data_IF_166470273081
#
_entry.id   IF_166470273081
#
_cell.length_a   1.000
_cell.length_b   1.000
_cell.length_c   1.000
_cell.angle_alpha   90.00
_cell.angle_beta   90.00
_cell.angle_gamma   90.00
#
_symmetry.space_group_name_H-M   'P 1'
#
loop_
_entity.id
_entity.type
_entity.pdbx_description
1 polymer ?
#
# COMPACT_ATOMS: atom_id res chain seq x y z
N UNK A 1 12.69 -3.31 -33.33
CA UNK A 1 13.54 -3.90 -32.29
C UNK A 1 14.29 -5.06 -32.67
N UNK A 2 15.60 -5.65 -32.52
CA UNK A 2 16.45 -6.47 -33.59
C UNK A 2 16.11 -7.90 -32.68
N UNK A 3 16.30 -8.90 -33.37
CA UNK A 3 16.19 -10.17 -33.24
C UNK A 3 17.03 -10.78 -31.82
N UNK A 4 18.27 -10.10 -31.53
CA UNK A 4 18.48 -9.96 -30.24
C UNK A 4 18.32 -9.75 -29.11
N UNK A 5 17.18 -8.44 -29.59
CA UNK A 5 16.95 -7.72 -28.52
C UNK A 5 15.60 -8.55 -27.89
N UNK A 6 15.18 -9.44 -28.91
CA UNK A 6 13.49 -10.13 -28.81
C UNK A 6 13.93 -11.58 -28.22
N UNK A 7 15.24 -12.04 -28.09
CA UNK A 7 15.83 -12.77 -27.61
C UNK A 7 15.73 -12.78 -26.47
N UNK A 8 16.68 -12.00 -26.00
CA UNK A 8 17.31 -11.34 -24.65
C UNK A 8 16.15 -10.76 -23.48
N UNK A 9 14.99 -10.23 -24.50
CA UNK A 9 13.56 -10.31 -23.57
C UNK A 9 13.01 -11.29 -22.96
N UNK A 10 12.70 -12.13 -24.29
CA UNK A 10 12.51 -13.60 -24.26
C UNK A 10 13.24 -14.62 -23.35
N UNK A 11 14.40 -14.76 -23.14
CA UNK A 11 15.25 -14.76 -21.97
C UNK A 11 15.22 -14.07 -20.30
N UNK A 12 15.12 -13.12 -20.32
CA UNK A 12 14.57 -12.32 -18.60
C UNK A 12 12.95 -12.47 -18.65
N UNK A 13 12.31 -12.69 -19.47
CA UNK A 13 10.90 -12.82 -18.98
C UNK A 13 11.25 -14.67 -18.83
N UNK A 14 12.10 -15.11 -19.32
CA UNK A 14 11.68 -16.83 -18.79
C UNK A 14 12.25 -17.07 -17.49
N UNK A 15 13.26 -16.22 -17.29
CA UNK A 15 13.88 -16.40 -16.10
C UNK A 15 13.19 -15.99 -14.61
N UNK A 16 12.89 -14.66 -15.07
CA UNK A 16 11.77 -14.68 -13.96
C UNK A 16 10.64 -14.58 -13.79
N UNK A 17 10.15 -15.60 -14.61
CA UNK A 17 8.79 -16.66 -14.73
C UNK A 17 9.17 -17.61 -13.87
N UNK A 18 10.51 -18.53 -14.06
CA UNK A 18 10.30 -19.37 -13.14
C UNK A 18 10.72 -19.22 -12.14
N UNK A 19 11.38 -17.73 -11.68
CA UNK A 19 11.63 -17.20 -10.27
C UNK A 19 10.50 -16.69 -9.39
N UNK A 20 9.57 -16.47 -10.41
CA UNK A 20 8.30 -16.11 -9.42
C UNK A 20 7.29 -17.60 -9.45
N UNK A 21 7.84 -18.32 -10.05
CA UNK A 21 7.17 -19.87 -9.42
C UNK A 21 7.68 -20.42 -9.09
N UNK A 22 8.58 -20.81 -8.46
CA UNK A 22 9.62 -20.98 -7.35
C UNK A 22 9.48 -20.10 -6.35
N UNK A 23 9.34 -18.81 -5.92
CA UNK A 23 8.75 -18.59 -5.40
C UNK A 23 7.13 -18.47 -4.48
N UNK A 24 6.54 -18.13 -5.19
CA UNK A 24 5.03 -18.68 -5.65
C UNK A 24 4.55 -20.24 -4.61
N UNK A 25 5.17 -21.18 -5.08
CA UNK A 25 5.29 -22.13 -4.35
C UNK A 25 5.75 -22.81 -3.28
N UNK A 26 6.94 -21.94 -2.80
CA UNK A 26 7.07 -21.56 -1.59
C UNK A 26 6.79 -20.75 -0.12
N UNK A 27 5.94 -19.62 -0.97
CA UNK A 27 5.54 -18.87 -0.01
C UNK A 27 4.28 -18.27 -0.12
N UNK A 28 3.56 -18.86 -1.55
CA UNK A 28 2.07 -18.62 -1.17
C UNK A 28 1.35 -19.68 -0.66
N UNK A 29 0.66 -19.41 0.55
CA UNK A 29 0.07 -20.49 1.20
C UNK A 29 -1.87 -20.61 0.98
N UNK A 30 -2.63 -21.37 2.22
CA UNK A 30 -3.81 -20.94 1.90
C UNK A 30 -4.60 -19.63 2.64
N UNK A 31 -4.89 -18.58 1.80
CA UNK A 31 -5.19 -17.31 1.89
C UNK A 31 -6.70 -16.92 1.24
N UNK A 32 -7.45 -16.28 1.77
CA UNK A 32 -9.03 -15.80 1.66
C UNK A 32 -9.03 -14.57 2.05
N UNK A 33 -9.87 -13.99 0.77
CA UNK A 33 -10.23 -12.68 0.78
C UNK A 33 -11.97 -12.50 0.26
N UNK A 34 -12.65 -12.68 0.86
CA UNK A 34 -13.91 -12.11 1.18
C UNK A 34 -14.54 -11.63 0.15
N UNK A 35 -15.83 -11.48 -0.74
CA UNK A 35 -16.04 -10.69 -1.74
C UNK A 35 -16.71 -9.37 -0.84
N UNK A 36 -16.45 -8.16 -0.88
CA UNK A 36 -17.13 -7.62 -0.21
C UNK A 36 -18.31 -6.96 -0.30
N UNK A 37 -19.11 -6.69 0.99
CA UNK A 37 -20.26 -6.35 0.26
C UNK A 37 -20.70 -4.93 -0.31
N UNK A 38 -19.88 -4.00 -0.07
CA UNK A 38 -19.56 -2.44 -0.40
C UNK A 38 -19.02 -2.69 -1.73
N UNK A 39 -18.19 -3.55 -2.14
CA UNK A 39 -18.02 -3.87 -3.68
C UNK A 39 -19.17 -4.39 -4.49
N UNK A 40 -19.63 -5.14 -3.75
CA UNK A 40 -21.00 -5.74 -4.73
C UNK A 40 -22.34 -4.69 -4.90
N UNK A 41 -22.34 -4.01 -3.99
CA UNK A 41 -23.17 -2.99 -3.98
C UNK A 41 -22.88 -1.38 -5.16
N UNK A 42 -20.93 -1.84 -5.48
CA UNK A 42 -21.05 -0.70 -6.18
C UNK A 42 -20.23 0.53 -5.89
N UNK A 43 -19.84 0.33 -4.75
CA UNK A 43 -19.29 1.59 -3.86
C UNK A 43 -17.77 1.63 -4.38
N UNK A 44 -17.34 2.96 -4.45
CA UNK A 44 -15.97 2.68 -5.05
C UNK A 44 -15.16 2.66 -3.37
N UNK A 45 -13.81 2.02 -3.38
CA UNK A 45 -12.79 2.32 -2.03
C UNK A 45 -11.88 3.42 -2.21
N UNK A 46 -11.75 3.78 -0.78
CA UNK A 46 -11.03 4.72 -0.32
C UNK A 46 -9.65 4.47 0.28
N UNK A 47 -8.45 4.03 -0.41
CA UNK A 47 -7.31 3.48 0.55
C UNK A 47 -6.52 5.05 1.08
N UNK A 48 -6.40 4.88 1.92
CA UNK A 48 -5.77 5.86 2.85
C UNK A 48 -4.26 5.18 3.18
N UNK A 49 -3.73 6.25 2.50
CA UNK A 49 -1.83 6.11 3.06
C UNK A 49 -1.73 7.11 3.81
N UNK A 50 -0.59 6.83 4.44
CA UNK A 50 0.16 7.01 5.91
C UNK A 50 1.00 8.52 5.07
N UNK A 51 0.82 9.15 4.25
CA UNK A 51 1.31 10.40 4.09
C UNK A 51 0.72 11.88 4.20
N UNK A 52 1.86 12.48 4.86
CA UNK A 52 1.87 13.54 5.62
C UNK A 52 0.62 14.61 4.93
N UNK A 53 0.00 14.15 3.57
CA UNK A 53 -1.18 15.07 2.90
C UNK A 53 -2.09 14.32 3.40
N UNK A 54 -2.38 13.14 4.02
CA UNK A 54 -3.55 12.87 4.64
C UNK A 54 -3.99 13.47 5.32
N UNK A 55 -3.04 14.38 6.47
CA UNK A 55 -3.90 14.88 7.51
C UNK A 55 -4.56 16.44 6.89
N UNK A 56 -4.20 17.25 6.05
CA UNK A 56 -4.84 18.42 5.32
C UNK A 56 -6.63 17.16 4.72
N UNK A 57 -6.08 16.19 3.95
CA UNK A 57 -7.38 15.77 3.56
C UNK A 57 -8.27 15.18 4.78
N UNK A 58 -8.04 14.93 6.11
CA UNK A 58 -9.19 14.52 6.87
C UNK A 58 -9.60 15.84 7.70
N UNK A 59 -8.73 16.81 8.22
CA UNK A 59 -9.31 18.25 8.10
C UNK A 59 -9.90 18.51 7.90
N UNK A 60 -10.13 18.70 6.39
CA UNK A 60 -11.26 19.15 5.33
C UNK A 60 -12.45 18.35 5.26
N UNK A 61 -12.15 16.97 4.89
CA UNK A 61 -13.41 15.95 4.61
C UNK A 61 -13.26 14.84 5.37
N UNK A 62 -13.16 14.69 6.87
CA UNK A 62 -13.36 13.86 7.59
C UNK A 62 -14.65 13.33 8.01
N UNK A 63 -15.90 14.02 7.93
CA UNK A 63 -17.00 13.61 7.93
C UNK A 63 -17.53 12.91 6.42
N UNK A 64 -17.10 13.60 5.47
CA UNK A 64 -17.11 12.81 3.92
C UNK A 64 -16.40 11.04 4.22
N UNK A 65 -14.99 11.13 4.67
CA UNK A 65 -14.43 9.90 4.67
C UNK A 65 -14.99 9.00 5.62
N UNK A 66 -15.48 9.70 7.00
CA UNK A 66 -16.07 8.51 7.74
C UNK A 66 -17.52 7.80 7.47
N UNK A 67 -18.25 8.51 6.19
CA UNK A 67 -19.54 8.19 5.70
C UNK A 67 -19.14 7.24 4.26
N UNK A 68 -17.87 7.15 3.60
CA UNK A 68 -17.05 6.39 2.43
C UNK A 68 -16.67 5.34 2.78
N UNK A 69 -16.68 4.27 1.75
CA UNK A 69 -16.22 3.08 2.18
C UNK A 69 -14.49 3.16 2.18
N UNK A 70 -13.67 2.86 2.93
CA UNK A 70 -12.07 3.15 2.90
C UNK A 70 -11.30 2.15 3.83
N UNK A 71 -10.24 2.46 3.23
CA UNK A 71 -9.17 0.81 3.94
C UNK A 71 -7.92 2.11 4.99
N UNK A 72 -7.69 1.75 5.84
CA UNK A 72 -6.83 1.99 6.17
C UNK A 72 -5.50 1.46 6.29
N UNK A 73 -4.21 1.88 6.65
CA UNK A 73 -2.76 0.96 6.23
C UNK A 73 -1.97 1.52 7.62
N UNK A 74 -1.39 -0.36 7.90
CA UNK A 74 -0.29 -0.27 8.53
C UNK A 74 -0.68 0.85 10.32
N UNK A 75 0.15 1.60 10.66
CA UNK A 75 -0.08 2.35 11.75
C UNK A 75 -0.96 3.37 12.09
N UNK A 76 -2.07 3.29 11.21
CA UNK A 76 -2.81 4.12 10.65
C UNK A 76 -3.40 4.26 12.29
N UNK A 77 -4.24 2.90 12.96
CA UNK A 77 -4.84 3.26 13.90
C UNK A 77 -4.05 3.76 15.21
N UNK A 78 -3.28 3.91 15.42
CA UNK A 78 -2.09 4.78 16.11
C UNK A 78 -2.45 6.64 16.13
N UNK A 79 -2.88 6.71 14.95
CA UNK A 79 -3.69 8.12 14.91
C UNK A 79 -4.84 8.47 15.61
N UNK A 80 -5.26 9.50 15.85
CA UNK A 80 -6.37 9.73 17.25
C UNK A 80 -7.84 9.61 16.32
N UNK A 81 -7.67 10.30 14.71
CA UNK A 81 -8.37 10.21 14.04
C UNK A 81 -8.93 9.10 13.49
N UNK A 82 -8.52 8.14 13.80
CA UNK A 82 -8.71 6.20 13.67
C UNK A 82 -9.79 6.33 14.12
N UNK A 83 -10.45 6.61 15.26
CA UNK A 83 -11.82 6.93 15.73
C UNK A 83 -13.21 7.11 14.81
N UNK A 84 -12.60 8.52 14.75
CA UNK A 84 -13.91 9.09 14.18
C UNK A 84 -14.05 8.27 12.42
N UNK A 85 -12.88 8.08 11.62
CA UNK A 85 -12.81 7.47 10.43
C UNK A 85 -13.52 6.31 10.13
N UNK A 86 -13.11 5.41 11.58
CA UNK A 86 -13.99 4.13 11.26
C UNK A 86 -13.78 3.35 10.43
N UNK A 87 -12.59 3.14 9.47
CA UNK A 87 -12.38 2.62 8.42
C UNK A 87 -13.27 1.12 8.27
N UNK A 88 -13.63 0.69 6.75
CA UNK A 88 -14.21 -0.59 7.31
C UNK A 88 -12.90 -1.53 6.63
N UNK A 89 -12.38 -1.39 5.97
CA UNK A 89 -11.26 -2.49 5.85
C UNK A 89 -9.90 -1.88 6.85
N UNK A 90 -9.04 -2.95 7.01
CA UNK A 90 -7.14 -2.12 7.25
C UNK A 90 -6.60 -3.52 6.78
N UNK A 91 -5.39 -3.22 6.49
CA UNK A 91 -4.29 -3.87 6.03
C UNK A 91 -3.15 -3.64 6.63
N UNK A 92 -2.22 -4.53 7.18
CA UNK A 92 -1.16 -4.19 7.46
C UNK A 92 -0.27 -5.51 6.86
N UNK A 93 0.91 -4.75 6.22
CA UNK A 93 1.72 -5.99 5.52
C UNK A 93 3.43 -5.97 5.49
N UNK A 94 3.90 -4.76 6.49
CA UNK A 94 5.62 -4.90 7.09
C UNK A 94 5.08 -5.88 7.71
N UNK A 95 6.50 -7.23 8.19
CA UNK A 95 6.59 -7.89 9.04
C UNK A 95 7.19 -7.38 10.22
N UNK A 96 7.73 -6.14 10.21
CA UNK A 96 7.58 -5.33 11.48
C UNK A 96 6.61 -5.43 12.76
N UNK A 97 4.70 -5.53 11.86
CA UNK A 97 3.47 -5.30 12.56
C UNK A 97 3.39 -7.13 13.38
N UNK A 98 4.15 -8.10 12.78
CA UNK A 98 4.28 -9.19 13.59
C UNK A 98 5.40 -9.77 13.88
N UNK A 99 6.67 -9.50 14.17
CA UNK A 99 7.64 -9.99 14.86
C UNK A 99 8.17 -8.64 15.71
N UNK A 100 7.68 -7.07 15.63
CA UNK A 100 8.37 -6.37 16.49
C UNK A 100 7.14 -5.97 18.15
N UNK A 101 6.18 -7.04 18.06
CA UNK A 101 5.45 -6.23 19.10
C UNK A 101 5.84 -6.44 20.44
N UNK A 102 7.25 -7.09 20.84
CA UNK A 102 7.73 -6.92 21.74
C UNK A 102 8.53 -6.16 21.87
N UNK A 103 9.51 -5.07 20.86
CA UNK A 103 10.72 -4.10 21.15
C UNK A 103 10.04 -3.02 20.88
N UNK A 104 8.91 -3.16 20.09
CA UNK A 104 8.64 -1.52 19.37
C UNK A 104 7.14 -1.03 20.23
N UNK A 105 7.00 -0.11 21.18
CA UNK A 105 5.61 0.40 21.72
C UNK A 105 4.79 0.67 20.85
N UNK A 106 5.04 1.02 19.49
CA UNK A 106 4.00 1.37 18.50
C UNK A 106 3.19 0.61 18.48
N UNK A 107 3.83 -0.85 17.68
CA UNK A 107 3.60 -1.66 17.19
C UNK A 107 2.71 -2.59 18.61
N UNK A 108 3.11 -2.66 19.77
CA UNK A 108 1.37 -2.52 20.86
C UNK A 108 0.56 -1.93 20.81
N UNK A 109 0.72 -0.47 20.66
CA UNK A 109 -0.44 0.09 21.09
C UNK A 109 -0.84 0.10 19.85
N UNK A 110 -0.59 -0.03 18.51
CA UNK A 110 -1.72 -0.44 17.48
C UNK A 110 -2.52 -2.04 17.45
N UNK A 111 -1.98 -2.80 18.55
CA UNK A 111 -2.91 -3.90 18.66
C UNK A 111 -3.53 -3.67 19.72
N UNK A 112 -3.15 -2.24 20.72
CA UNK A 112 -4.06 -2.75 21.69
C UNK A 112 -5.13 -1.98 21.16
N UNK A 113 -5.12 -0.29 20.34
CA UNK A 113 -5.89 0.31 20.09
C UNK A 113 -7.43 -0.76 18.77
N UNK A 114 -6.58 -1.50 18.29
CA UNK A 114 -7.49 -2.21 17.26
C UNK A 114 -8.03 -3.08 18.74
N UNK A 115 -8.26 -4.07 19.43
CA UNK A 115 -8.99 -4.51 20.20
C UNK A 115 -9.58 -3.77 21.31
N UNK A 116 -9.21 -2.36 21.64
CA UNK A 116 -10.00 -1.37 22.41
C UNK A 116 -11.02 -0.01 21.75
N UNK A 117 -10.80 -0.19 20.77
CA UNK A 117 -11.40 1.15 20.04
C UNK A 117 -12.13 0.75 18.86
N UNK A 118 -11.41 -0.15 18.12
CA UNK A 118 -12.91 -0.74 17.24
C UNK A 118 -14.35 -1.26 17.63
N UNK A 119 -15.19 -0.52 17.16
CA UNK A 119 -16.44 -0.84 17.96
C UNK A 119 -17.69 -1.13 16.62
N UNK A 120 -16.84 -0.90 15.55
CA UNK A 120 -17.59 -0.95 14.49
C UNK A 120 -17.20 -2.54 13.39
N UNK A 121 -18.31 -3.00 12.92
CA UNK A 121 -17.46 -4.09 12.01
C UNK A 121 -16.08 -3.57 10.91
N UNK A 122 -15.27 -4.43 10.98
CA UNK A 122 -14.47 -3.98 9.85
C UNK A 122 -13.39 -5.50 9.81
N UNK A 123 -13.02 -5.37 8.38
CA UNK A 123 -11.99 -6.77 8.02
C UNK A 123 -10.42 -6.10 8.24
N UNK A 124 -10.12 -6.67 8.75
CA UNK A 124 -8.60 -6.84 8.77
C UNK A 124 -7.86 -7.63 7.69
N UNK A 125 -6.94 -7.19 6.57
CA UNK A 125 -6.37 -8.37 5.70
C UNK A 125 -4.72 -7.87 6.61
N UNK A 126 -3.83 -8.78 6.56
CA UNK A 126 -2.58 -9.44 7.21
C UNK A 126 -2.05 -10.56 6.24
N UNK A 127 -0.75 -10.80 6.00
CA UNK A 127 -0.26 -12.11 5.53
C UNK A 127 -0.49 -13.69 5.69
N UNK A 128 -0.46 -14.12 4.45
CA UNK A 128 -0.82 -15.10 4.92
C UNK A 128 -0.16 -16.43 6.24
N UNK A 129 -1.02 -16.86 7.15
CA UNK A 129 -0.11 -17.38 7.88
C UNK A 129 -0.41 -16.49 9.74
N UNK A 130 -1.43 -15.76 9.60
CA UNK A 130 -1.52 -14.97 10.58
C UNK A 130 -3.17 -15.18 10.89
N UNK A 131 -3.27 -15.33 11.96
CA UNK A 131 -5.41 -15.47 12.83
C UNK A 131 -5.55 -14.45 13.28
N UNK A 132 -6.90 -14.41 14.26
CA UNK A 132 -6.79 -13.07 14.86
C UNK A 132 -6.26 -13.62 16.59
N UNK A 133 -6.50 -14.99 16.38
CA UNK A 133 -5.65 -15.60 17.69
C UNK A 133 -4.26 -15.96 17.84
N UNK A 134 -3.40 -15.41 16.49
CA UNK A 134 -1.95 -15.86 16.66
C UNK A 134 -1.50 -14.22 16.29
N UNK A 135 -2.76 -13.14 16.47
CA UNK A 135 -2.14 -12.07 16.29
C UNK A 135 -2.27 -11.44 17.61
N UNK A 136 -3.51 -12.00 18.56
CA UNK A 136 -3.65 -11.77 20.25
C UNK A 136 -5.14 -10.58 19.66
N UNK A 137 -5.67 -10.25 18.62
CA UNK A 137 -7.01 -9.86 18.29
C UNK A 137 -8.24 -10.62 19.01
N UNK A 138 -8.38 -10.06 19.92
CA UNK A 138 -9.93 -10.65 20.59
C UNK A 138 -11.03 -10.32 20.33
N UNK A 139 -10.75 -8.72 19.16
CA UNK A 139 -12.12 -8.18 19.28
C UNK A 139 -13.11 -9.02 18.29
N UNK A 140 -14.29 -8.97 19.01
CA UNK A 140 -15.33 -9.80 18.04
C UNK A 140 -15.75 -8.58 16.75
N UNK A 141 -15.30 -7.53 16.67
CA UNK A 141 -15.76 -6.73 15.64
C UNK A 141 -14.71 -6.56 14.33
N UNK A 142 -13.71 -7.13 14.65
CA UNK A 142 -12.65 -7.51 13.52
C UNK A 142 -12.77 -9.01 12.96
N UNK A 143 -13.20 -8.86 11.65
CA UNK A 143 -12.69 -9.73 10.80
C UNK A 143 -11.54 -10.18 10.52
N UNK A 144 -10.25 -11.41 10.68
CA UNK A 144 -9.02 -11.01 9.95
C UNK A 144 -9.09 -12.13 8.74
N UNK A 145 -9.00 -11.12 8.13
CA UNK A 145 -8.81 -12.09 6.04
C UNK A 145 -7.08 -12.12 5.84
N UNK A 146 -6.85 -12.65 4.90
CA UNK A 146 -5.64 -13.26 4.51
C UNK A 146 -4.95 -13.06 3.38
N UNK A 147 -3.71 -12.67 2.91
CA UNK A 147 -3.24 -12.49 1.78
C UNK A 147 -1.45 -12.97 1.36
N UNK A 148 -1.47 -13.58 0.02
CA UNK A 148 -0.06 -14.36 0.05
C UNK A 148 0.78 -12.50 -0.34
N UNK A 149 1.93 -12.23 0.44
CA UNK A 149 2.67 -11.29 0.01
C UNK A 149 3.73 -11.20 -0.95
N UNK A 150 3.41 -11.57 -1.95
CA UNK A 150 4.99 -12.61 -2.62
C UNK A 150 4.28 -11.73 -4.31
N UNK A 151 5.93 -11.39 -4.30
CA UNK A 151 6.38 -10.74 -5.59
C UNK A 151 6.50 -11.68 -7.13
N UNK A 152 5.54 -11.64 -7.89
CA UNK A 152 5.84 -12.32 -9.27
C UNK A 152 5.94 -10.97 -10.32
N UNK A 153 6.86 -11.86 -11.26
CA UNK A 153 7.19 -11.00 -12.24
C UNK A 153 7.51 -11.76 -13.70
N UNK A 154 7.22 -11.75 -15.28
CA UNK A 154 7.47 -12.46 -15.75
C UNK A 154 6.82 -12.29 -17.31
N UNK A 155 6.35 -13.48 -17.67
CA UNK A 155 5.55 -13.81 -19.06
C UNK A 155 3.83 -12.98 -18.29
N UNK A 156 3.84 -12.00 -18.87
CA UNK A 156 2.09 -11.74 -19.03
C UNK A 156 1.18 -12.04 -18.33
N UNK A 157 0.43 -13.58 -19.37
CA UNK A 157 -0.10 -14.17 -19.12
C UNK A 157 0.40 -15.75 -17.46
N UNK A 158 1.25 -14.91 -17.27
CA UNK A 158 1.41 -15.91 -15.83
C UNK A 158 1.52 -15.17 -14.50
N UNK A 159 1.94 -13.60 -15.16
CA UNK A 159 1.49 -12.93 -13.69
C UNK A 159 0.04 -13.27 -13.42
N UNK A 160 -0.99 -12.69 -14.39
CA UNK A 160 -1.91 -12.15 -14.73
C UNK A 160 -2.99 -13.56 -14.03
N UNK A 161 -2.27 -14.85 -14.30
CA UNK A 161 -3.21 -16.15 -13.50
C UNK A 161 -2.86 -15.77 -12.08
N UNK A 162 -1.46 -16.00 -11.60
CA UNK A 162 -1.20 -15.72 -10.08
C UNK A 162 -1.92 -14.24 -9.68
N UNK A 163 -1.78 -13.53 -9.94
CA UNK A 163 -2.36 -12.47 -9.65
C UNK A 163 -4.09 -12.57 -9.17
N UNK A 164 -4.72 -13.12 -10.51
CA UNK A 164 -6.11 -13.49 -10.58
C UNK A 164 -6.64 -14.47 -9.66
N UNK A 165 -5.53 -15.24 -8.71
CA UNK A 165 -5.84 -16.32 -7.66
C UNK A 165 -5.31 -15.91 -6.52
N UNK A 166 -4.55 -14.49 -6.39
CA UNK A 166 -4.29 -14.38 -5.33
C UNK A 166 -2.93 -14.74 -4.40
N UNK A 167 -2.19 -15.78 -5.31
CA UNK A 167 -1.31 -16.09 -5.49
C UNK A 167 -0.10 -15.25 -5.33
N UNK A 168 -0.45 -14.00 -5.88
CA UNK A 168 0.52 -13.11 -6.08
C UNK A 168 0.34 -11.89 -6.29
N UNK A 169 1.38 -11.11 -6.27
CA UNK A 169 1.36 -9.82 -6.78
C UNK A 169 2.32 -8.57 -7.73
N UNK A 170 2.04 -7.49 -8.29
CA UNK A 170 3.02 -7.06 -8.89
C UNK A 170 4.13 -6.73 -7.78
N UNK A 171 5.64 -6.70 -8.03
CA UNK A 171 6.40 -6.68 -6.83
C UNK A 171 6.34 -5.76 -5.66
N UNK A 172 6.02 -6.44 -4.04
CA UNK A 172 5.62 -5.09 -3.34
C UNK A 172 6.67 -4.59 -2.44
N UNK A 173 6.99 -3.05 -2.80
CA UNK A 173 8.05 -1.99 -2.25
C UNK A 173 7.30 -1.38 -0.78
N UNK A 174 5.75 -1.26 -0.93
CA UNK A 174 5.46 -0.90 0.03
C UNK A 174 3.80 -1.43 0.63
N UNK A 175 3.21 -0.57 1.27
CA UNK A 175 1.56 -1.42 1.57
C UNK A 175 0.74 -1.10 0.71
N UNK A 176 0.36 -0.09 -0.23
CA UNK A 176 -0.50 0.16 -1.61
C UNK A 176 -0.47 -0.38 -2.07
N UNK A 177 0.44 -1.54 -2.81
CA UNK A 177 0.63 -2.65 -3.71
C UNK A 177 -0.50 -3.70 -2.95
N UNK A 178 -0.19 -4.60 -1.98
CA UNK A 178 -0.66 -5.18 -1.52
C UNK A 178 -2.02 -5.14 -1.37
N UNK A 179 -2.31 -3.44 -0.47
CA UNK A 179 -3.61 -2.71 -0.34
C UNK A 179 -5.06 -2.80 -1.86
N UNK A 180 -4.04 -2.54 -2.65
CA UNK A 180 -4.95 -1.97 -4.19
C UNK A 180 -5.07 -3.91 -4.44
N UNK A 181 -4.37 -4.53 -4.50
CA UNK A 181 -4.05 -6.06 -4.90
C UNK A 181 -5.56 -6.81 -4.38
N UNK A 182 -5.96 -6.81 -2.42
CA UNK A 182 -6.56 -7.12 -1.80
C UNK A 182 -8.15 -6.30 -2.50
N UNK A 183 -7.95 -5.35 -2.31
CA UNK A 183 -9.23 -4.61 -2.94
C UNK A 183 -9.66 -4.84 -3.96
N UNK A 184 -8.96 -5.33 -4.71
CA UNK A 184 -9.93 -5.91 -6.23
C UNK A 184 -9.62 -7.65 -6.38
N UNK A 185 -9.32 -8.22 -5.44
CA UNK A 185 -9.64 -9.49 -4.88
C UNK A 185 -11.20 -9.51 -4.39
N UNK A 186 -11.15 -8.53 -3.42
CA UNK A 186 -12.42 -8.26 -2.24
C UNK A 186 -13.51 -7.55 -3.88
N UNK A 187 -13.21 -7.45 -4.66
CA UNK A 187 -13.95 -7.08 -6.11
C UNK A 187 -14.31 -5.73 -6.16
N UNK A 188 -13.30 -5.05 -5.24
CA UNK A 188 -13.93 -3.66 -6.09
C UNK A 188 -13.06 -3.25 -7.49
N UNK A 189 -14.43 -1.99 -8.20
CA UNK A 189 -14.11 -2.07 -9.48
C UNK A 189 -13.64 -0.43 -9.99
N UNK A 190 -13.71 0.36 -8.72
CA UNK A 190 -13.09 1.90 -8.45
C UNK A 190 -12.33 1.81 -7.38
N UNK A 191 -10.74 2.11 -7.04
CA UNK A 191 -9.97 2.24 -5.90
C UNK A 191 -9.86 3.83 -6.06
N UNK A 192 -9.91 5.09 -5.02
CA UNK A 192 -9.06 5.97 -4.81
C UNK A 192 -7.88 5.89 -3.90
N UNK A 193 -7.25 6.45 -4.43
CA UNK A 193 -5.70 6.55 -2.90
C UNK A 193 -5.58 8.36 -2.52
N UNK A 194 -5.68 8.32 -1.44
CA UNK A 194 -5.30 9.53 -0.94
C UNK A 194 -4.32 9.37 0.07
N UNK A 195 -2.99 10.19 0.67
CA UNK A 195 -1.96 9.84 1.23
C UNK A 195 -0.96 9.40 0.94
N UNK A 196 -0.55 9.18 -0.30
CA UNK A 196 0.01 8.39 -1.28
C UNK A 196 1.32 9.34 -2.11
N UNK A 197 1.78 10.02 -0.89
CA UNK A 197 2.45 10.99 -1.55
C UNK A 197 3.91 10.73 -2.29
N UNK A 198 4.58 9.48 -1.67
CA UNK A 198 6.06 9.35 -2.34
C UNK A 198 7.06 10.36 -2.58
N UNK A 199 7.09 11.43 -1.72
CA UNK A 199 7.93 12.77 -1.95
C UNK A 199 9.09 12.90 -1.70
N UNK A 200 9.76 11.64 -1.15
CA UNK A 200 10.89 11.00 -0.82
C UNK A 200 12.16 11.61 -1.42
N UNK A 201 12.02 11.71 -3.02
CA UNK A 201 13.37 11.95 -3.72
C UNK A 201 13.20 13.50 -3.93
N UNK A 202 12.14 14.40 -2.83
CA UNK A 202 12.48 15.86 -2.97
C UNK A 202 13.70 16.18 -1.95
N UNK A 203 13.69 15.63 -1.06
CA UNK A 203 14.15 14.89 0.56
C UNK A 203 15.56 14.93 0.00
N UNK A 204 16.04 14.06 -0.94
CA UNK A 204 17.48 12.46 -1.19
C UNK A 204 18.53 13.55 -1.49
N UNK A 205 19.57 13.65 -0.31
CA UNK A 205 20.95 14.18 -0.85
C UNK A 205 21.67 13.57 -0.51
N UNK A 206 23.20 13.81 -0.72
CA UNK A 206 24.27 13.07 -0.61
C UNK A 206 25.52 14.70 0.16
N UNK A 207 26.23 14.10 0.91
CA UNK A 207 26.79 14.69 1.96
C UNK A 207 28.52 15.26 0.88
N UNK A 208 28.88 15.72 1.87
CA UNK A 208 30.37 16.20 1.24
C UNK A 208 31.21 14.67 1.99
N UNK A 209 30.74 13.98 2.80
CA UNK A 209 31.50 12.49 3.04
C UNK A 209 30.79 11.96 2.66
N UNK A 210 29.94 11.62 1.57
CA UNK A 210 29.66 10.58 0.49
C UNK A 210 28.68 10.00 1.56
N UNK A 211 27.86 10.63 2.42
CA UNK A 211 26.87 9.82 3.21
C UNK A 211 25.18 10.18 2.63
N UNK A 212 24.16 9.23 2.24
CA UNK A 212 23.07 9.57 1.98
C UNK A 212 22.36 10.45 2.89
N UNK A 213 21.71 11.15 2.75
CA UNK A 213 20.64 11.96 3.62
C UNK A 213 19.43 12.22 3.39
N UNK A 214 18.52 12.43 3.74
CA UNK A 214 17.19 13.26 3.71
C UNK A 214 17.13 14.70 4.48
N UNK A 215 17.14 15.65 3.87
CA UNK A 215 16.99 17.28 3.82
C UNK A 215 15.85 17.25 3.90
N UNK A 216 14.82 17.63 4.83
CA UNK A 216 13.50 19.22 4.59
C UNK A 216 14.18 19.97 4.71
N UNK A 217 13.31 20.83 3.72
CA UNK A 217 13.84 22.25 3.26
C UNK A 217 13.70 23.17 4.78
N UNK A 218 12.77 22.59 5.39
CA UNK A 218 12.10 23.85 6.41
C UNK A 218 12.22 22.87 7.89
N UNK A 219 12.81 22.23 7.91
CA UNK A 219 13.11 21.85 9.34
C UNK A 219 14.54 21.81 10.07
N UNK A 220 15.31 22.53 8.69
CA UNK A 220 17.15 23.00 9.50
C UNK A 220 16.90 24.29 10.07
N UNK A 221 16.08 24.13 11.27
CA UNK A 221 16.59 25.85 12.02
C UNK A 221 16.79 25.19 13.48
N UNK A 222 16.09 24.28 14.01
CA UNK A 222 16.86 24.28 15.87
C UNK A 222 16.50 21.97 16.25
N UNK A 223 17.35 21.30 15.39
CA UNK A 223 17.22 19.94 16.39
C UNK A 223 18.59 19.40 15.93
N UNK A 224 19.54 19.19 17.07
CA UNK A 224 20.56 17.96 16.43
C UNK A 224 20.33 17.17 16.69
N UNK A 225 19.28 16.36 17.68
CA UNK A 225 19.01 14.63 17.84
C UNK A 225 18.66 14.30 16.44
N UNK A 226 17.62 14.99 16.17
CA UNK A 226 16.51 14.80 14.74
C UNK A 226 17.81 14.06 13.68
N UNK A 227 18.63 15.08 13.60
CA UNK A 227 19.88 14.95 12.87
C UNK A 227 20.66 13.59 12.57
N UNK A 228 21.15 13.35 14.12
CA UNK A 228 21.47 12.00 14.70
C UNK A 228 20.66 11.07 14.22
N UNK A 229 19.40 11.18 14.21
CA UNK A 229 18.77 10.02 14.01
C UNK A 229 18.31 9.75 12.61
N UNK A 230 17.57 11.02 11.67
CA UNK A 230 17.79 10.84 10.30
C UNK A 230 19.59 10.31 9.47
N UNK A 231 20.16 10.30 10.31
CA UNK A 231 21.41 10.22 9.62
C UNK A 231 22.14 8.71 9.95
N UNK A 232 21.41 7.77 10.73
CA UNK A 232 21.51 6.49 11.08
C UNK A 232 20.74 5.69 9.92
N UNK A 233 19.78 6.29 9.59
CA UNK A 233 18.69 5.62 9.17
C UNK A 233 19.22 4.64 7.18
N UNK A 234 20.17 6.09 6.67
CA UNK A 234 20.74 5.76 5.37
C UNK A 234 22.14 5.60 5.15
N UNK A 235 23.03 5.50 6.26
CA UNK A 235 24.23 5.92 6.91
C UNK A 235 24.99 4.61 6.53
N UNK A 236 24.26 3.39 6.17
CA UNK A 236 24.86 2.36 4.90
C UNK A 236 23.99 2.18 3.89
N UNK A 237 23.56 2.83 3.06
CA UNK A 237 22.61 2.69 2.30
C UNK A 237 23.22 3.59 1.03
N UNK A 238 23.74 2.85 -0.11
CA UNK A 238 24.22 3.40 -1.17
C UNK A 238 22.82 4.13 -1.67
N UNK A 239 22.94 5.45 -2.73
CA UNK A 239 21.69 6.31 -3.18
C UNK A 239 20.95 5.59 -4.55
N UNK A 240 22.15 4.70 -5.16
CA UNK A 240 21.90 3.58 -6.41
C UNK A 240 20.75 2.85 -5.74
N UNK A 241 20.79 2.12 -4.46
CA UNK A 241 20.08 0.96 -4.10
C UNK A 241 18.82 1.66 -3.75
N UNK A 242 18.73 3.23 -2.91
CA UNK A 242 17.47 3.90 -2.76
C UNK A 242 16.68 3.90 -4.12
N UNK A 243 17.04 4.69 -5.08
CA UNK A 243 16.91 4.65 -6.35
C UNK A 243 16.05 3.44 -6.94
N UNK A 244 17.01 2.61 -7.18
CA UNK A 244 16.63 0.93 -7.32
C UNK A 244 15.29 0.76 -6.42
N UNK A 245 15.14 0.82 -5.67
CA UNK A 245 14.14 0.72 -4.61
C UNK A 245 12.59 1.62 -5.19
N UNK A 246 13.08 2.45 -5.43
CA UNK A 246 12.02 3.48 -6.12
C UNK A 246 11.97 2.72 -7.54
N UNK A 247 12.47 2.83 -8.56
CA UNK A 247 12.33 1.90 -9.58
C UNK A 247 11.15 1.03 -10.00
N UNK A 248 11.75 -0.26 -8.66
CA UNK A 248 11.13 -1.12 -8.55
C UNK A 248 9.37 -0.95 -7.65
N UNK A 249 9.34 -0.06 -6.94
CA UNK A 249 8.11 0.54 -6.43
C UNK A 249 7.20 1.19 -7.71
N UNK A 250 7.47 2.04 -8.24
CA UNK A 250 6.77 3.10 -9.52
C UNK A 250 6.72 2.16 -10.58
N UNK A 251 7.40 0.96 -10.73
CA UNK A 251 7.36 0.18 -11.79
C UNK A 251 6.18 -0.50 -11.51
N UNK A 252 6.09 -1.39 -10.29
CA UNK A 252 5.06 -2.51 -9.97
C UNK A 252 3.98 -1.45 -9.68
N UNK A 253 3.86 -0.12 -9.59
CA UNK A 253 2.14 0.65 -10.09
C UNK A 253 1.46 0.63 -11.31
N UNK A 254 2.95 0.64 -12.51
CA UNK A 254 2.62 0.74 -13.48
C UNK A 254 2.11 -0.78 -14.28
N UNK A 255 2.61 -1.78 -13.55
CA UNK A 255 1.97 -3.31 -13.92
C UNK A 255 0.68 -3.37 -13.04
N UNK A 256 0.37 -2.66 -12.21
CA UNK A 256 -0.84 -3.14 -11.38
C UNK A 256 -1.72 -2.12 -12.22
N UNK A 257 -1.25 -0.73 -12.73
CA UNK A 257 -2.70 -0.19 -13.34
C UNK A 257 -2.95 -0.67 -14.86
N UNK A 258 -1.99 -1.79 -15.24
CA UNK A 258 -2.47 -2.17 -16.82
C UNK A 258 -3.40 -4.19 -16.31
N UNK A 259 -2.67 -4.42 -15.30
CA UNK A 259 -3.46 -5.55 -14.46
C UNK A 259 -5.04 -5.41 -14.12
N UNK A 260 -5.23 -3.92 -14.17
CA UNK A 260 -6.18 -3.58 -13.28
C UNK A 260 -8.14 -2.90 -14.09
N UNK A 261 -6.73 -2.32 -15.25
CA UNK A 261 -7.49 -1.63 -16.25
C UNK A 261 -8.13 -3.22 -17.56
N UNK A 262 -6.99 -3.93 -17.27
CA UNK A 262 -7.79 -5.09 -18.13
C UNK A 262 -8.85 -6.06 -17.32
N UNK A 263 -8.94 -5.80 -16.29
CA UNK A 263 -9.97 -6.06 -15.16
C UNK A 263 -11.24 -5.40 -15.04
N UNK A 264 -11.18 -4.37 -16.10
CA UNK A 264 -12.05 -3.38 -15.49
C UNK A 264 -12.39 -2.53 -13.99
N UNK A 265 -11.08 -2.95 -13.71
CA UNK A 265 -10.66 -2.03 -12.20
C UNK A 265 -10.04 -0.53 -12.34
N UNK A 266 -10.46 0.30 -12.15
CA UNK A 266 -10.07 1.61 -11.84
C UNK A 266 -9.47 2.83 -10.96
N UNK A 267 -8.39 2.69 -10.97
CA UNK A 267 -7.43 2.94 -9.90
C UNK A 267 -7.07 4.74 -10.14
N UNK A 268 -7.43 5.69 -9.03
CA UNK A 268 -7.40 7.13 -8.93
C UNK A 268 -6.00 7.62 -8.16
N UNK A 269 -5.50 8.16 -8.32
CA UNK A 269 -4.63 9.33 -7.55
C UNK A 269 -5.38 10.51 -7.03
N UNK A 270 -6.19 10.51 -5.66
CA UNK A 270 -6.59 12.04 -5.48
C UNK A 270 -5.70 12.38 -4.28
N UNK A 271 -4.30 12.03 -4.16
CA UNK A 271 -3.00 12.77 -3.56
C UNK A 271 -2.61 13.96 -4.42
N UNK A 272 -3.03 14.97 -3.69
CA UNK A 272 -2.53 16.03 -4.45
C UNK A 272 -0.41 16.18 -4.67
N UNK A 273 0.34 16.40 -5.48
CA UNK A 273 1.76 16.42 -5.63
C UNK A 273 2.29 14.61 -5.07
N UNK A 274 1.74 13.68 -4.94
CA UNK A 274 2.47 12.53 -5.00
C UNK A 274 3.01 12.18 -6.27
N UNK A 275 4.02 11.49 -6.11
CA UNK A 275 5.00 11.04 -7.40
C UNK A 275 4.55 9.57 -8.00
N UNK A 276 3.11 9.24 -8.09
CA UNK A 276 2.56 7.78 -8.15
C UNK A 276 2.02 8.16 -9.70
N UNK A 277 2.78 8.16 -10.69
CA UNK A 277 2.66 8.44 -12.06
C UNK A 277 1.45 7.08 -12.67
N UNK A 278 1.48 6.23 -12.05
CA UNK A 278 0.90 5.05 -12.75
C UNK A 278 -0.86 5.56 -12.82
N UNK A 279 -1.54 6.25 -11.85
CA UNK A 279 -2.62 6.06 -12.11
C UNK A 279 -3.38 7.59 -12.15
N UNK A 280 -4.70 7.48 -12.51
CA UNK A 280 -4.94 8.65 -13.81
C UNK A 280 -5.45 9.17 -11.97
N UNK A 281 -5.36 10.99 -11.94
CA UNK A 281 -5.68 11.82 -11.37
C UNK A 281 -6.96 12.49 -10.87
N UNK A 282 -7.75 12.12 -10.27
CA UNK A 282 -9.04 11.98 -9.60
C UNK A 282 -9.36 12.69 -8.49
N UNK A 283 -10.28 13.75 -8.20
CA UNK A 283 -10.94 14.27 -6.96
C UNK A 283 -11.62 13.04 -5.85
N UNK A 284 -11.81 12.96 -4.82
CA UNK A 284 -11.93 12.07 -4.18
C UNK A 284 -13.75 11.85 -4.41
N UNK A 285 -14.10 10.64 -4.53
CA UNK A 285 -15.81 10.58 -5.34
C UNK A 285 -16.67 11.33 -4.03
N UNK A 286 -16.94 12.16 -3.48
CA UNK A 286 -17.42 12.78 -2.66
C UNK A 286 -17.04 13.85 -3.06
N UNK A 287 -16.08 14.65 -3.87
CA UNK A 287 -15.66 16.24 -4.20
C UNK A 287 -16.52 16.07 -5.72
N UNK A 288 -17.03 15.17 -6.37
CA UNK A 288 -17.49 15.35 -7.81
C UNK A 288 -18.79 15.47 -7.37
N UNK A 289 -19.27 16.60 -6.47
CA UNK A 289 -20.44 17.70 -6.87
C UNK A 289 -20.38 19.11 -7.32
N UNK A 290 -20.34 19.17 -8.48
CA UNK A 290 -20.71 20.46 -9.60
C UNK A 290 -20.98 20.46 -10.97
N UNK A 291 -20.14 19.56 -11.66
CA UNK A 291 -19.93 19.33 -13.01
C UNK A 291 -21.04 18.99 -13.86
N UNK A 292 -21.10 18.01 -13.97
CA UNK A 292 -22.20 17.28 -14.70
C UNK A 292 -24.00 16.26 -14.39
N UNK A 293 -24.75 17.74 -14.31
CA UNK A 293 -26.31 17.25 -14.46
C UNK A 293 -26.59 18.69 -15.70
N UNK A 294 -26.01 18.36 -17.16
CA UNK A 294 -26.47 19.75 -18.01
C UNK A 294 -26.53 18.42 -19.60
N UNK A 295 -27.71 18.40 -20.12
CA UNK A 295 -27.87 17.81 -21.13
C UNK A 295 -28.94 15.97 -20.95
#
# INVERSE_FOLDING_TARGET
>A
MKFSDRLSLFGSQAASSAKSLIKVALQSHGAHISKAKSAADGKALIIMGNGPSLADVIARHGRELSQAVTMALNFAANAEEFKSLRPDFYLMADPHFFTGRADDPNVERLYSRLNTIVDWPMTLYVPSGHSSKSLGLDNGHIIVETFNFVGAEGFGWLTDYLYSHGLAMPRPRNVLIPAIMTAMLAGFSEIYLTGADHGWLNTLSVTDNNEVVSIQPHFYKDNAEEKKRVASVYRDVRLHDILLSFHLAFKSYHALEAYARDRGCRIYNSTPGSFIDAFERHKLPFEISDGKRAG
#
